data_IF_423816632427
#
_entry.id   IF_423816632427
#
_cell.length_a   1.000
_cell.length_b   1.000
_cell.length_c   1.000
_cell.angle_alpha   90.00
_cell.angle_beta   90.00
_cell.angle_gamma   90.00
#
_symmetry.space_group_name_H-M   'P 1'
#
loop_
_entity.id
_entity.type
_entity.pdbx_description
1 polymer ?
#
# COMPACT_ATOMS: atom_id res chain seq x y z
N UNK A 1 12.17 5.13 2.20
CA UNK A 1 13.17 5.92 1.22
C UNK A 1 14.11 6.76 1.74
N UNK A 2 13.67 7.81 2.03
CA UNK A 2 14.58 9.23 2.83
C UNK A 2 15.93 8.46 3.44
N UNK A 3 15.43 7.67 4.36
CA UNK A 3 16.77 7.01 5.32
C UNK A 3 17.84 5.84 4.19
N UNK A 4 17.50 5.39 3.43
CA UNK A 4 17.90 4.37 2.30
C UNK A 4 18.72 5.33 1.43
N UNK A 5 18.02 6.07 0.98
CA UNK A 5 18.97 7.34 -0.17
C UNK A 5 20.04 8.10 0.90
N UNK A 6 19.51 8.40 2.09
CA UNK A 6 20.64 8.97 3.21
C UNK A 6 21.86 8.19 3.26
N UNK A 7 21.71 6.88 3.45
CA UNK A 7 22.63 5.92 3.98
C UNK A 7 23.49 5.92 2.46
N UNK A 8 22.61 5.47 1.68
CA UNK A 8 23.35 5.26 0.34
C UNK A 8 24.32 6.09 -0.33
N UNK A 9 24.26 7.83 -0.06
CA UNK A 9 24.74 8.98 -0.42
C UNK A 9 26.06 8.83 0.66
N UNK A 10 26.03 8.33 1.47
CA UNK A 10 27.35 8.52 2.43
C UNK A 10 27.97 7.57 2.04
N UNK A 11 27.40 6.33 1.53
CA UNK A 11 28.21 5.14 1.69
C UNK A 11 28.52 5.37 0.13
N UNK A 12 28.40 5.90 -0.80
CA UNK A 12 28.83 6.64 -2.26
C UNK A 12 30.12 7.34 -2.03
N UNK A 13 29.72 9.15 -1.24
CA UNK A 13 30.61 9.95 -0.58
C UNK A 13 31.95 9.12 0.43
N UNK A 14 31.68 8.08 0.74
CA UNK A 14 32.71 7.60 1.61
C UNK A 14 33.69 6.92 0.74
N UNK A 15 32.99 5.73 0.00
CA UNK A 15 33.28 4.47 -0.80
C UNK A 15 34.33 5.18 -1.96
N UNK A 16 33.73 6.10 -2.38
CA UNK A 16 34.76 6.90 -3.51
C UNK A 16 35.73 7.65 -3.06
N UNK A 17 35.78 8.78 -1.81
CA UNK A 17 36.77 8.84 -0.77
C UNK A 17 38.01 8.25 -0.20
N UNK A 18 37.72 6.58 -0.29
CA UNK A 18 38.35 5.79 0.24
C UNK A 18 39.02 5.51 -1.38
N UNK A 19 38.77 5.39 -2.52
CA UNK A 19 39.44 4.61 -3.51
C UNK A 19 39.80 5.54 -4.28
N UNK A 20 39.62 7.13 -4.04
CA UNK A 20 40.32 8.35 -4.58
C UNK A 20 42.25 8.34 -3.92
N UNK A 21 41.94 7.93 -2.50
CA UNK A 21 43.28 7.99 -1.57
C UNK A 21 44.12 6.64 -1.93
N UNK A 22 43.27 5.41 -2.48
CA UNK A 22 44.75 4.27 -2.51
C UNK A 22 44.62 4.51 -4.45
N UNK A 23 43.72 5.12 -5.19
CA UNK A 23 44.27 4.43 -6.74
C UNK A 23 45.02 6.26 -7.11
N UNK A 24 44.88 7.24 -6.41
CA UNK A 24 45.11 8.15 -6.76
C UNK A 24 46.50 8.47 -7.71
N UNK A 25 47.49 7.54 -6.98
CA UNK A 25 49.38 7.50 -7.27
C UNK A 25 48.96 6.64 -8.41
N UNK A 26 48.49 5.32 -8.45
CA UNK A 26 48.57 4.34 -9.34
C UNK A 26 47.87 4.32 -10.22
N UNK A 27 46.75 5.30 -10.64
CA UNK A 27 45.76 4.81 -11.59
C UNK A 27 45.86 6.60 -12.58
N UNK A 28 45.95 6.22 -13.55
CA UNK A 28 45.49 7.62 -14.32
C UNK A 28 44.43 7.45 -14.66
N UNK A 29 43.30 7.11 -14.80
CA UNK A 29 42.31 7.24 -15.14
C UNK A 29 41.16 7.56 -13.24
N UNK A 30 41.85 7.78 -12.50
CA UNK A 30 41.00 8.29 -11.02
C UNK A 30 42.65 9.32 -10.44
N UNK A 31 42.07 10.28 -11.14
CA UNK A 31 43.28 11.60 -10.74
C UNK A 31 42.59 13.03 -10.20
N UNK A 32 41.46 12.84 -9.74
CA UNK A 32 40.69 13.78 -8.92
C UNK A 32 39.56 12.93 -8.24
N UNK A 33 39.24 13.44 -7.38
CA UNK A 33 37.45 13.38 -6.37
C UNK A 33 36.52 13.03 -7.46
N UNK A 34 36.24 13.95 -8.38
CA UNK A 34 35.50 13.80 -9.07
C UNK A 34 35.37 12.26 -9.86
N UNK A 35 36.60 12.11 -10.93
CA UNK A 35 36.36 10.80 -11.19
C UNK A 35 36.44 9.61 -10.32
N UNK A 36 36.84 9.67 -9.32
CA UNK A 36 36.59 8.66 -8.08
C UNK A 36 34.94 8.68 -7.76
N UNK A 37 34.25 9.92 -7.71
CA UNK A 37 32.92 9.92 -7.45
C UNK A 37 31.89 9.48 -8.73
N UNK A 38 32.43 9.82 -10.10
CA UNK A 38 32.26 9.13 -11.44
C UNK A 38 32.03 7.21 -11.54
N UNK A 39 33.42 6.87 -11.14
CA UNK A 39 33.07 5.67 -10.69
C UNK A 39 32.61 5.01 -9.69
N UNK A 40 31.78 5.77 -8.69
CA UNK A 40 31.23 5.36 -7.55
C UNK A 40 29.80 5.45 -7.73
N UNK A 41 29.48 6.36 -8.72
CA UNK A 41 27.95 6.54 -9.59
C UNK A 41 27.38 5.56 -10.18
N UNK A 42 27.99 5.06 -11.54
CA UNK A 42 28.35 3.96 -12.20
C UNK A 42 28.07 2.46 -11.75
N UNK A 43 28.68 2.45 -10.41
CA UNK A 43 29.25 0.98 -9.97
C UNK A 43 27.79 0.63 -9.33
N UNK A 44 27.38 2.12 -8.19
CA UNK A 44 26.58 2.12 -7.14
C UNK A 44 25.02 1.25 -7.92
N UNK A 45 25.15 2.41 -9.31
CA UNK A 45 24.04 2.30 -10.30
C UNK A 45 23.85 0.78 -11.14
N UNK A 46 24.78 0.03 -10.70
CA UNK A 46 25.25 -1.33 -11.60
C UNK A 46 25.25 -1.23 -13.12
N UNK A 47 25.68 0.16 -13.24
CA UNK A 47 26.08 0.73 -14.80
C UNK A 47 27.18 -0.21 -15.30
N UNK A 48 28.27 -0.08 -14.41
CA UNK A 48 29.55 -0.80 -15.33
C UNK A 48 29.77 -0.34 -16.27
N UNK A 49 30.19 0.85 -16.61
CA UNK A 49 31.17 1.30 -17.86
C UNK A 49 32.67 0.45 -18.48
N UNK A 50 33.27 0.65 -17.32
CA UNK A 50 34.61 0.09 -17.15
C UNK A 50 35.34 1.12 -17.79
N UNK A 51 34.94 2.04 -17.66
CA UNK A 51 35.86 3.71 -18.30
C UNK A 51 37.37 3.75 -17.42
N UNK A 52 36.40 3.84 -16.26
CA UNK A 52 37.42 4.38 -14.91
C UNK A 52 37.36 2.62 -13.89
N UNK A 53 38.04 2.32 -13.55
CA UNK A 53 38.34 0.99 -12.41
C UNK A 53 39.61 1.02 -11.48
N UNK A 54 39.67 0.60 -10.52
CA UNK A 54 40.37 0.57 -9.26
C UNK A 54 41.53 -0.47 -9.91
N UNK A 55 42.90 -0.16 -9.61
CA UNK A 55 43.81 -1.22 -10.27
C UNK A 55 44.33 -1.85 -9.33
N UNK A 56 44.87 -1.59 -7.88
CA UNK A 56 45.47 -1.85 -7.30
C UNK A 56 44.68 -2.77 -6.43
N UNK A 57 45.44 -4.23 -5.40
CA UNK A 57 45.13 -4.75 -5.16
C UNK A 57 44.26 -4.63 -3.92
N UNK A 58 44.61 -3.76 -2.87
CA UNK A 58 43.93 -2.76 -1.90
C UNK A 58 42.72 -2.11 -2.39
N UNK A 59 42.50 -1.37 -3.60
CA UNK A 59 41.08 -0.94 -4.11
C UNK A 59 40.58 -1.87 -4.38
N UNK A 60 40.45 -2.52 -5.19
CA UNK A 60 39.69 -4.06 -4.86
C UNK A 60 39.35 -4.40 -4.26
N UNK A 61 39.59 -4.93 -3.82
CA UNK A 61 39.12 -5.09 -1.89
C UNK A 61 38.13 -4.45 -1.46
N UNK A 62 38.84 -3.08 -1.30
CA UNK A 62 37.59 -1.77 -0.58
C UNK A 62 36.43 -1.82 -1.53
N UNK A 63 36.66 -1.55 -2.84
CA UNK A 63 35.91 -1.38 -4.17
C UNK A 63 34.76 -2.93 -4.12
N UNK A 64 35.14 -3.99 -4.05
CA UNK A 64 34.27 -4.74 -3.47
C UNK A 64 33.33 -5.21 -2.66
N UNK A 65 33.96 -4.21 -1.13
CA UNK A 65 33.01 -4.34 0.31
C UNK A 65 32.07 -2.86 -0.08
N UNK A 66 32.57 -1.72 -0.49
CA UNK A 66 31.45 -0.67 -0.86
C UNK A 66 30.43 -1.10 -2.05
N UNK A 67 30.48 -2.13 -3.09
CA UNK A 67 29.81 -2.02 -3.83
C UNK A 67 28.75 -3.19 -3.83
N UNK A 68 28.63 -4.28 -2.79
CA UNK A 68 28.30 -5.15 -2.06
C UNK A 68 26.99 -4.19 -0.99
N UNK A 69 28.02 -3.25 -0.30
CA UNK A 69 26.66 -2.16 0.78
C UNK A 69 26.29 -1.51 -0.17
N UNK A 70 26.99 -0.71 -1.00
CA UNK A 70 26.05 0.25 -1.77
C UNK A 70 24.99 -0.08 -2.52
N UNK A 71 25.05 -0.87 -3.13
CA UNK A 71 23.53 -1.48 -4.24
C UNK A 71 23.26 -1.84 -3.69
N UNK A 72 22.95 -2.90 -2.32
CA UNK A 72 21.84 -3.10 -1.05
C UNK A 72 21.36 -2.34 -0.89
N UNK A 73 21.51 -1.07 -0.68
CA UNK A 73 20.92 0.44 -0.22
C UNK A 73 20.37 1.23 -1.10
N UNK A 74 20.77 1.30 -2.67
CA UNK A 74 20.38 2.12 -3.44
C UNK A 74 19.15 1.04 -4.31
N UNK A 75 19.43 -0.65 -4.20
CA UNK A 75 18.58 -1.53 -4.76
C UNK A 75 16.76 -0.97 -3.63
N UNK A 76 17.38 -0.63 -2.47
CA UNK A 76 15.88 -0.73 -1.42
C UNK A 76 14.93 0.13 -2.04
N UNK A 77 15.13 1.30 -2.40
CA UNK A 77 13.78 2.28 -2.70
C UNK A 77 12.86 1.87 -3.99
N UNK A 78 13.66 0.83 -4.56
CA UNK A 78 12.88 0.07 -5.94
C UNK A 78 11.93 -0.90 -5.03
N UNK A 79 12.32 -1.41 -4.45
CA UNK A 79 11.93 -2.65 -3.58
C UNK A 79 11.11 -2.10 -2.36
N UNK A 80 10.95 -1.38 -2.33
CA UNK A 80 10.08 -0.94 -1.32
C UNK A 80 8.27 -0.09 -1.77
N UNK A 81 9.18 0.56 -3.15
CA UNK A 81 8.09 1.20 -3.69
C UNK A 81 7.45 -0.01 -4.35
N UNK A 82 8.20 -1.07 -4.94
CA UNK A 82 7.25 -2.32 -6.05
C UNK A 82 6.73 -3.14 -4.78
N UNK A 83 7.05 -3.42 -3.69
CA UNK A 83 6.34 -4.33 -2.42
C UNK A 83 5.16 -3.36 -1.82
N UNK A 84 5.63 -1.89 -1.90
CA UNK A 84 4.15 -0.83 -2.10
C UNK A 84 2.88 -1.56 -2.68
N UNK A 85 3.21 -1.19 -4.09
CA UNK A 85 2.26 -1.28 -4.77
C UNK A 85 1.91 -2.33 -4.60
N UNK A 86 2.28 -3.68 -4.87
CA UNK A 86 1.67 -5.03 -4.71
C UNK A 86 1.15 -5.31 -3.06
N UNK A 87 1.24 -4.54 -2.46
CA UNK A 87 0.52 -4.97 -1.12
C UNK A 87 -0.89 -3.60 -0.77
N UNK A 88 -0.79 -2.58 -1.72
CA UNK A 88 -2.16 -1.66 -1.86
C UNK A 88 -2.88 -2.47 -2.99
N UNK A 89 -2.38 -3.23 -3.92
CA UNK A 89 -3.31 -3.90 -4.95
C UNK A 89 -3.96 -5.42 -4.48
N UNK A 90 -3.24 -5.96 -3.62
CA UNK A 90 -4.00 -7.28 -2.96
C UNK A 90 -4.87 -6.39 -1.76
N UNK A 91 -4.59 -5.39 -1.01
CA UNK A 91 -5.60 -4.79 -0.46
C UNK A 91 -6.87 -4.23 -1.15
N UNK A 92 -6.77 -3.46 -2.09
CA UNK A 92 -7.96 -3.49 -2.75
C UNK A 92 -8.37 -4.66 -3.56
N UNK A 93 -8.54 -6.03 -3.92
CA UNK A 93 -8.68 -6.86 -3.89
C UNK A 93 -9.59 -7.47 -2.95
N UNK A 94 -8.80 -7.88 -2.06
CA UNK A 94 -9.56 -7.75 -0.89
C UNK A 94 -10.78 -7.16 -0.07
N UNK A 95 -10.64 -5.54 -0.31
CA UNK A 95 -11.66 -4.76 -0.74
C UNK A 95 -12.85 -4.60 -1.31
N UNK A 96 -12.49 -5.50 -2.52
CA UNK A 96 -13.63 -5.90 -3.71
C UNK A 96 -14.48 -7.12 -3.22
N UNK A 97 -13.88 -7.92 -2.74
CA UNK A 97 -14.91 -8.72 -1.69
C UNK A 97 -15.67 -8.50 -1.04
N UNK A 98 -15.27 -7.09 -0.31
CA UNK A 98 -16.47 -6.51 0.75
C UNK A 98 -17.26 -5.31 0.10
N UNK A 99 -16.98 -4.80 -0.81
CA UNK A 99 -17.88 -4.02 -1.50
C UNK A 99 -18.88 -4.54 -2.37
N UNK A 100 -18.76 -5.57 -2.08
CA UNK A 100 -20.51 -6.92 -2.38
C UNK A 100 -21.27 -6.39 -0.81
N UNK A 101 -21.13 -5.50 -0.20
CA UNK A 101 -21.92 -4.97 0.39
C UNK A 101 -22.99 -3.96 0.53
N UNK A 102 -23.65 -3.79 -0.94
CA UNK A 102 -24.66 -3.45 -1.79
C UNK A 102 -25.72 -3.98 -0.93
N UNK A 103 -25.80 -5.26 -0.64
CA UNK A 103 -27.15 -5.77 -0.52
C UNK A 103 -27.21 -5.29 0.83
N UNK A 104 -26.11 -6.07 2.05
CA UNK A 104 -26.66 -5.60 3.18
C UNK A 104 -27.04 -4.15 3.72
N UNK A 105 -26.56 -2.94 3.07
CA UNK A 105 -26.15 -1.51 3.11
C UNK A 105 -28.01 -0.99 2.16
N UNK A 106 -28.48 -1.62 1.31
CA UNK A 106 -30.04 -1.54 0.93
C UNK A 106 -31.03 -1.97 2.15
N UNK A 107 -30.38 -3.34 2.40
CA UNK A 107 -31.40 -4.17 3.72
C UNK A 107 -31.39 -3.39 5.07
N UNK A 108 -30.20 -2.63 5.61
CA UNK A 108 -30.29 -1.44 6.75
C UNK A 108 -31.31 -0.24 6.01
N UNK A 109 -31.32 0.28 5.00
CA UNK A 109 -32.08 1.70 4.55
C UNK A 109 -33.58 0.94 4.84
N UNK A 110 -33.96 -0.27 4.16
CA UNK A 110 -35.04 -0.81 4.01
C UNK A 110 -35.80 -0.78 5.19
N UNK A 111 -35.25 -1.96 6.21
CA UNK A 111 -35.05 -2.19 7.55
C UNK A 111 -35.64 -0.83 8.63
N UNK A 112 -34.81 0.03 8.04
CA UNK A 112 -35.27 1.58 9.03
C UNK A 112 -36.00 2.54 8.42
N UNK A 113 -36.54 2.35 7.06
CA UNK A 113 -37.77 2.72 6.70
C UNK A 113 -38.96 1.60 7.59
N UNK A 114 -38.94 0.93 7.08
CA UNK A 114 -40.07 -0.34 7.75
C UNK A 114 -40.23 0.25 9.30
N UNK A 115 -39.23 0.52 10.01
CA UNK A 115 -39.03 0.63 11.63
C UNK A 115 -39.83 1.75 11.68
N UNK A 116 -39.61 2.95 11.15
CA UNK A 116 -39.94 4.39 10.59
C UNK A 116 -41.83 4.50 10.50
N UNK A 117 -42.22 3.41 8.91
CA UNK A 117 -43.41 2.91 8.91
C UNK A 117 -44.45 2.58 9.73
N UNK A 118 -43.81 2.41 11.09
CA UNK A 118 -44.95 1.24 12.11
C UNK A 118 -44.80 2.08 12.94
N UNK A 119 -44.46 3.19 13.46
CA UNK A 119 -44.71 4.56 14.44
C UNK A 119 -46.58 4.40 14.32
N UNK A 120 -46.88 4.62 14.74
CA UNK A 120 -48.20 5.03 15.38
C UNK A 120 -48.63 6.80 14.39
N UNK A 121 -47.61 7.40 14.46
CA UNK A 121 -47.81 8.59 14.07
C UNK A 121 -47.52 8.66 12.26
N UNK A 122 -47.11 7.61 11.90
CA UNK A 122 -47.03 7.76 10.51
C UNK A 122 -47.95 7.59 9.38
N UNK A 123 -48.47 7.97 8.37
CA UNK A 123 -49.79 7.55 7.82
C UNK A 123 -49.35 7.02 6.18
N UNK A 124 -48.04 6.05 6.21
CA UNK A 124 -48.12 5.44 5.41
C UNK A 124 -48.76 4.29 4.84
N UNK A 125 -49.77 4.29 4.42
CA UNK A 125 -50.78 3.47 4.27
C UNK A 125 -50.41 2.27 3.08
N UNK A 126 -49.64 2.46 2.38
CA UNK A 126 -48.92 2.00 1.00
C UNK A 126 -47.65 1.01 1.90
N UNK A 127 -47.36 1.04 3.15
CA UNK A 127 -46.43 -0.12 3.21
C UNK A 127 -47.31 -1.29 3.81
N UNK A 128 -48.34 -1.14 4.28
CA UNK A 128 -48.82 -1.97 4.89
C UNK A 128 -50.06 -2.54 4.31
N UNK A 129 -49.91 -2.20 2.90
CA UNK A 129 -50.84 -3.14 1.97
C UNK A 129 -50.27 -4.20 1.16
N UNK A 130 -49.17 -4.34 1.50
CA UNK A 130 -48.78 -5.66 1.19
C UNK A 130 -49.06 -6.89 2.33
N UNK A 131 -49.26 -6.54 3.13
CA UNK A 131 -49.81 -7.70 4.01
C UNK A 131 -51.04 -7.87 4.58
N UNK A 132 -51.62 -7.18 3.63
CA UNK A 132 -53.73 -7.53 3.69
C UNK A 132 -53.79 -8.12 2.91
N UNK A 133 -54.17 -9.07 3.26
CA UNK A 133 -54.79 -10.48 2.48
C UNK A 133 -55.67 -10.49 1.33
N UNK A 134 -55.78 -10.39 0.39
CA UNK A 134 -56.44 -10.35 -0.43
C UNK A 134 -57.95 -10.57 -0.50
N UNK A 135 -58.14 -11.37 0.32
CA UNK A 135 -59.18 -11.62 1.14
C UNK A 135 -60.24 -10.74 1.80
N UNK A 136 -61.17 -10.01 1.26
CA UNK A 136 -62.08 -8.50 2.42
C UNK A 136 -62.50 -9.03 3.57
N UNK A 137 -61.56 -8.29 4.57
CA UNK A 137 -61.96 -8.78 6.00
C UNK A 137 -61.47 -8.00 6.35
N UNK A 138 -61.51 -7.08 7.37
CA UNK A 138 -61.20 -5.25 8.29
C UNK A 138 -59.84 -5.19 8.07
N UNK A 139 -59.37 -4.42 8.10
CA UNK A 139 -57.81 -4.25 8.05
C UNK A 139 -57.12 -3.74 9.63
N UNK A 140 -58.21 -3.64 10.37
CA UNK A 140 -57.77 -2.83 11.89
C UNK A 140 -57.17 -4.24 12.35
N UNK A 141 -58.32 -5.33 12.62
CA UNK A 141 -57.78 -6.52 13.45
C UNK A 141 -56.24 -7.18 13.76
N UNK A 142 -56.11 -7.05 12.24
CA UNK A 142 -54.69 -8.77 12.20
C UNK A 142 -53.86 -7.66 12.26
N UNK A 143 -53.49 -6.51 12.27
CA UNK A 143 -52.52 -5.69 12.24
C UNK A 143 -51.92 -5.76 13.57
N UNK A 144 -52.99 -5.58 14.83
CA UNK A 144 -53.32 -6.13 16.22
C UNK A 144 -52.24 -6.84 16.97
N UNK A 145 -52.95 -8.39 16.20
CA UNK A 145 -52.83 -9.63 16.49
C UNK A 145 -50.99 -10.24 16.29
N UNK A 146 -50.54 -9.54 14.99
CA UNK A 146 -49.20 -9.79 14.87
C UNK A 146 -47.96 -8.90 16.05
N UNK A 147 -48.79 -8.17 16.09
CA UNK A 147 -47.35 -7.15 17.40
C UNK A 147 -47.40 -7.85 18.55
N UNK A 148 -48.72 -8.29 19.16
CA UNK A 148 -48.62 -8.51 20.45
C UNK A 148 -47.97 -9.80 20.61
N UNK A 149 -47.95 -10.71 19.35
CA UNK A 149 -46.96 -12.01 19.10
C UNK A 149 -45.86 -12.12 19.19
N UNK A 150 -45.17 -10.49 18.91
CA UNK A 150 -43.84 -10.26 18.66
C UNK A 150 -42.76 -10.09 20.51
N UNK A 151 -44.45 -8.85 20.73
CA UNK A 151 -43.86 -9.25 22.66
C UNK A 151 -43.95 -10.07 23.51
N UNK A 152 -44.79 -10.92 23.28
CA UNK A 152 -44.75 -12.46 23.38
C UNK A 152 -43.48 -13.64 23.70
N UNK A 153 -42.31 -13.22 22.83
CA UNK A 153 -41.14 -14.04 22.24
C UNK A 153 -39.95 -13.42 22.41
N UNK A 154 -40.16 -11.85 23.37
CA UNK A 154 -38.70 -11.31 23.61
C UNK A 154 -39.00 -11.47 25.43
#
# INVERSE_FOLDING_TARGET
LFTTMYIGFLTLIFGSFLIFLVEKKDNRKIQSFADALWWGIITLCTVGYGDAVPKTWIGKIIAAFCAIAGISFFALPAGILGSGFALKVQQQQRQKHLIRRRVPAATLIQCMWRCYAADKKSTSVATWNIYRPQTFVEPVLVCKRLFYLYEFFL
#
